data_IF_693262298580
#
_entry.id   IF_693262298580
#
_cell.length_a   1.000
_cell.length_b   1.000
_cell.length_c   1.000
_cell.angle_alpha   90.00
_cell.angle_beta   90.00
_cell.angle_gamma   90.00
#
_symmetry.space_group_name_H-M   'P 1'
#
loop_
_entity.id
_entity.type
_entity.pdbx_description
1 polymer ?
#
# COMPACT_ATOMS: atom_id res chain seq x y z
N UNK A 1 11.70 19.26 -25.54
CA UNK A 1 10.16 18.43 -25.09
C UNK A 1 10.03 17.31 -24.46
N UNK A 2 9.66 17.57 -23.31
CA UNK A 2 9.86 15.88 -22.56
C UNK A 2 8.43 15.14 -23.30
N UNK A 3 9.13 14.25 -23.73
CA UNK A 3 8.50 12.27 -24.39
C UNK A 3 7.42 12.26 -23.49
N UNK A 4 5.95 12.44 -24.17
CA UNK A 4 4.66 11.73 -22.87
C UNK A 4 5.34 10.69 -23.01
N UNK A 5 5.10 9.94 -21.56
CA UNK A 5 5.06 8.50 -21.96
C UNK A 5 3.36 8.14 -22.11
N UNK A 6 3.25 7.19 -23.40
CA UNK A 6 2.13 6.47 -23.81
C UNK A 6 2.27 5.12 -23.06
N UNK A 7 2.92 4.59 -22.49
CA UNK A 7 2.91 3.50 -22.36
C UNK A 7 3.39 3.31 -20.95
N UNK A 8 3.47 1.84 -20.21
CA UNK A 8 4.13 1.47 -19.42
C UNK A 8 3.87 0.07 -19.36
N UNK A 9 5.85 -0.32 -19.07
CA UNK A 9 6.04 -1.43 -19.17
C UNK A 9 5.75 -2.47 -20.68
N UNK A 10 5.59 -1.63 -21.30
CA UNK A 10 4.59 -1.79 -23.19
C UNK A 10 3.63 -1.90 -23.22
N UNK A 11 2.61 -1.61 -22.08
CA UNK A 11 1.27 -1.51 -21.94
C UNK A 11 1.00 0.21 -22.10
N UNK A 12 -0.39 0.68 -22.88
CA UNK A 12 -0.49 1.70 -23.58
C UNK A 12 -1.39 1.81 -22.20
N UNK A 13 -0.94 3.63 -21.52
CA UNK A 13 -1.59 4.32 -21.09
C UNK A 13 -3.08 4.42 -21.41
N UNK A 14 -4.59 4.13 -20.03
CA UNK A 14 -5.56 4.06 -20.45
C UNK A 14 -5.60 5.96 -20.26
N UNK A 15 -7.10 6.45 -20.60
CA UNK A 15 -7.49 7.63 -20.71
C UNK A 15 -7.06 7.91 -18.82
N UNK A 16 -7.77 7.10 -17.69
CA UNK A 16 -7.77 7.40 -16.41
C UNK A 16 -6.43 7.84 -16.20
N UNK A 17 -5.32 6.52 -16.66
CA UNK A 17 -4.36 7.25 -16.07
C UNK A 17 -3.20 8.32 -16.74
N UNK A 18 -4.06 8.55 -17.99
CA UNK A 18 -3.54 10.09 -19.19
C UNK A 18 -4.25 11.09 -17.63
N UNK A 19 -5.14 11.21 -16.94
CA UNK A 19 -5.62 12.09 -16.38
C UNK A 19 -5.33 12.17 -14.54
N UNK A 20 -5.35 11.16 -14.13
CA UNK A 20 -4.89 11.01 -13.05
C UNK A 20 -3.53 10.96 -12.44
N UNK A 21 -2.91 10.99 -13.68
CA UNK A 21 -1.22 10.67 -13.81
C UNK A 21 -0.96 9.05 -12.95
N UNK A 22 -1.76 8.40 -12.48
CA UNK A 22 -1.42 7.03 -11.82
C UNK A 22 -2.18 5.60 -12.90
N UNK A 23 -1.07 4.79 -12.84
CA UNK A 23 -1.31 3.80 -13.70
C UNK A 23 -3.16 2.65 -13.51
N UNK A 24 -4.06 2.64 -13.95
CA UNK A 24 -5.02 1.86 -13.76
C UNK A 24 -4.68 0.58 -13.66
N UNK A 25 -5.37 0.06 -12.81
CA UNK A 25 -5.18 -1.32 -11.97
C UNK A 25 -5.11 -2.76 -13.34
N UNK A 26 -6.32 -2.54 -14.28
CA UNK A 26 -6.26 -3.17 -14.96
C UNK A 26 -4.83 -3.15 -15.80
N UNK A 27 -4.38 -2.17 -15.60
CA UNK A 27 -2.92 -2.59 -17.01
C UNK A 27 -1.92 -2.95 -15.51
N UNK A 28 -1.99 -2.69 -14.34
CA UNK A 28 -1.16 -3.20 -13.56
C UNK A 28 -1.05 -4.69 -13.52
N UNK A 29 -2.45 -5.41 -13.63
CA UNK A 29 -2.78 -6.91 -13.92
C UNK A 29 -2.11 -7.65 -15.22
N UNK A 30 -2.21 -7.03 -16.34
CA UNK A 30 -1.85 -7.05 -17.37
C UNK A 30 -0.43 -7.20 -17.58
N UNK A 31 0.48 -6.37 -16.63
CA UNK A 31 2.06 -6.64 -16.53
C UNK A 31 2.48 -7.37 -15.87
N UNK A 32 1.45 -7.35 -14.58
CA UNK A 32 2.01 -8.77 -13.50
C UNK A 32 1.38 -9.77 -13.81
N UNK A 33 0.73 -10.32 -14.74
CA UNK A 33 0.32 -11.62 -15.14
C UNK A 33 -0.51 -12.14 -14.01
N UNK A 34 -1.50 -11.01 -13.78
CA UNK A 34 -2.57 -11.17 -11.94
C UNK A 34 -3.57 -12.23 -12.54
N UNK A 35 -3.62 -13.37 -11.50
CA UNK A 35 -4.15 -14.61 -11.99
C UNK A 35 -5.25 -14.45 -10.01
N UNK A 36 -6.37 -14.40 -10.34
CA UNK A 36 -7.33 -15.04 -8.55
C UNK A 36 -6.22 -16.25 -7.81
N UNK A 37 -6.14 -15.86 -6.40
CA UNK A 37 -5.46 -17.00 -5.89
C UNK A 37 -6.22 -16.70 -4.25
N UNK A 38 -6.79 -17.94 -4.08
CA UNK A 38 -6.97 -18.16 -2.55
C UNK A 38 -5.91 -18.78 -1.71
N UNK A 39 -5.44 -17.20 -1.11
CA UNK A 39 -4.30 -17.55 0.13
C UNK A 39 -5.30 -18.30 1.23
N UNK A 40 -5.85 -18.32 1.64
CA UNK A 40 -6.74 -19.53 2.48
C UNK A 40 -7.09 -20.92 2.17
N UNK A 41 -7.41 -21.61 0.91
CA UNK A 41 -7.56 -22.56 0.77
C UNK A 41 -6.23 -23.79 1.17
N UNK A 42 -5.34 -23.63 1.82
CA UNK A 42 -4.59 -24.13 2.38
C UNK A 42 -4.08 -23.91 3.62
N UNK A 43 -3.11 -24.98 4.53
CA UNK A 43 -2.70 -24.60 5.17
C UNK A 43 -1.11 -24.17 4.77
N UNK A 44 -1.06 -23.53 3.95
CA UNK A 44 0.40 -22.80 2.99
C UNK A 44 1.17 -22.49 4.13
N UNK A 45 1.81 -22.41 5.13
CA UNK A 45 3.30 -21.60 5.14
C UNK A 45 2.67 -20.34 6.13
N UNK A 46 3.44 -19.72 5.99
CA UNK A 46 3.60 -17.69 6.84
C UNK A 46 3.68 -17.08 5.24
N UNK A 47 2.49 -16.23 5.05
CA UNK A 47 2.64 -15.06 4.06
C UNK A 47 3.30 -13.67 4.42
N UNK A 48 4.66 -13.50 3.78
CA UNK A 48 5.01 -12.11 4.38
C UNK A 48 4.89 -11.28 3.73
N UNK A 49 4.67 -10.16 3.83
CA UNK A 49 4.28 -8.82 3.46
C UNK A 49 6.04 -8.02 3.17
N UNK A 50 5.92 -8.32 1.69
CA UNK A 50 7.18 -7.93 1.31
C UNK A 50 7.98 -6.45 0.47
N UNK A 51 6.41 -6.18 0.27
CA UNK A 51 5.82 -4.36 -0.50
C UNK A 51 4.46 -4.10 0.30
N UNK A 52 4.84 -2.65 0.18
CA UNK A 52 3.80 -1.91 1.07
C UNK A 52 3.53 -1.71 2.51
N UNK A 53 2.62 -1.16 2.59
CA UNK A 53 2.17 -1.32 4.24
C UNK A 53 0.36 -1.34 4.60
N UNK A 54 0.64 -2.62 5.06
CA UNK A 54 -1.10 -3.07 5.51
C UNK A 54 -1.32 -3.35 6.59
N UNK A 55 -0.71 -1.61 7.48
CA UNK A 55 -1.08 -1.13 8.37
C UNK A 55 -1.53 0.07 8.35
N UNK A 56 -2.39 0.61 8.97
CA UNK A 56 -3.01 2.21 9.18
C UNK A 56 -3.09 2.54 10.88
N UNK A 57 -2.81 3.93 11.14
CA UNK A 57 -2.93 4.33 12.52
C UNK A 57 -3.21 5.97 12.08
N UNK A 58 -4.39 5.91 13.38
CA UNK A 58 -5.10 7.42 13.46
C UNK A 58 -4.70 8.03 14.27
N UNK A 59 -4.36 9.61 14.17
CA UNK A 59 -4.96 10.41 15.78
C UNK A 59 -5.90 10.43 16.15
N UNK A 60 -5.86 11.17 17.76
CA UNK A 60 -7.73 11.91 17.81
C UNK A 60 -8.18 12.62 16.88
N UNK A 61 -7.52 13.61 15.97
CA UNK A 61 -8.93 14.20 14.96
C UNK A 61 -9.15 13.13 13.99
N UNK A 62 -8.59 11.67 13.93
CA UNK A 62 -9.19 11.06 13.03
C UNK A 62 -8.12 11.25 11.04
N UNK A 63 -6.69 11.74 11.28
CA UNK A 63 -6.14 11.81 10.33
C UNK A 63 -5.47 10.89 10.11
N UNK A 64 -4.81 9.73 9.10
CA UNK A 64 -4.50 8.52 9.07
C UNK A 64 -3.28 8.44 8.58
N UNK A 65 -2.62 7.79 8.77
CA UNK A 65 -1.19 7.47 9.05
C UNK A 65 -0.91 6.08 8.53
N UNK A 66 0.13 5.48 7.57
CA UNK A 66 0.46 4.18 6.92
C UNK A 66 1.88 4.20 8.74
N UNK A 67 2.68 3.40 8.39
CA UNK A 67 3.66 3.20 9.27
C UNK A 67 4.99 4.35 9.74
N UNK A 68 5.57 4.47 8.71
CA UNK A 68 6.63 5.34 8.45
C UNK A 68 5.99 6.75 8.91
N UNK A 69 5.11 7.43 8.31
CA UNK A 69 4.16 8.29 8.69
C UNK A 69 3.96 8.46 10.23
N UNK A 70 3.20 7.27 10.58
CA UNK A 70 2.63 7.56 11.68
C UNK A 70 3.97 7.50 13.01
N UNK A 71 5.53 6.43 12.20
CA UNK A 71 6.51 6.90 13.36
C UNK A 71 7.32 8.07 13.48
N UNK A 72 7.10 8.67 11.84
CA UNK A 72 7.64 9.92 12.01
C UNK A 72 6.92 11.06 13.04
N UNK A 73 5.46 10.93 13.14
CA UNK A 73 4.35 11.91 13.53
C UNK A 73 4.90 11.40 15.04
N UNK A 74 4.85 10.05 15.40
CA UNK A 74 5.73 10.29 17.11
C UNK A 74 6.55 11.07 17.25
N UNK A 75 7.46 10.88 16.63
CA UNK A 75 9.71 11.75 17.26
C UNK A 75 8.82 12.85 17.15
N UNK A 76 8.28 13.35 16.48
CA UNK A 76 7.98 15.17 16.23
C UNK A 76 6.84 15.26 17.37
N UNK A 77 6.00 14.36 18.42
CA UNK A 77 5.39 14.51 19.17
C UNK A 77 5.64 14.73 20.02
N UNK A 78 6.78 13.31 20.34
CA UNK A 78 7.39 13.23 21.75
C UNK A 78 8.23 14.31 21.85
N UNK A 79 9.08 15.20 20.89
CA UNK A 79 9.64 16.00 20.37
C UNK A 79 9.22 17.70 21.80
N UNK A 80 7.97 17.69 20.84
CA UNK A 80 6.85 18.39 21.18
C UNK A 80 6.76 18.34 22.73
N UNK A 81 7.14 17.24 23.17
CA UNK A 81 5.99 17.01 24.60
C UNK A 81 7.20 17.24 25.68
N UNK A 82 8.58 16.92 25.19
CA UNK A 82 9.87 17.28 25.94
C UNK A 82 9.76 18.34 26.15
N UNK A 83 9.64 19.34 24.98
CA UNK A 83 10.04 20.90 25.14
C UNK A 83 8.92 21.74 25.66
N UNK A 84 7.61 21.06 25.99
CA UNK A 84 6.46 22.01 26.64
C UNK A 84 6.49 22.75 27.91
N UNK A 85 7.48 22.71 28.69
CA UNK A 85 7.66 23.63 29.91
C UNK A 85 6.45 23.62 30.55
N UNK A 86 5.35 22.56 31.06
CA UNK A 86 4.96 22.48 31.50
C UNK A 86 3.31 22.94 31.39
N UNK A 87 2.85 23.17 30.00
CA UNK A 87 2.02 23.22 28.91
C UNK A 87 0.97 21.85 29.37
N UNK A 88 0.16 21.99 29.09
CA UNK A 88 -0.92 20.70 28.80
C UNK A 88 -0.27 20.12 27.20
N UNK A 89 -0.12 18.47 27.17
CA UNK A 89 0.29 17.88 26.19
C UNK A 89 -0.54 16.58 25.97
N UNK A 90 -1.52 16.42 27.13
CA UNK A 90 -2.50 15.85 26.95
C UNK A 90 -2.61 15.10 25.87
N UNK A 91 -3.24 15.79 24.77
CA UNK A 91 -3.47 14.72 23.29
C UNK A 91 -2.18 14.59 22.33
N UNK A 92 -0.93 15.15 22.70
CA UNK A 92 0.08 14.82 22.09
C UNK A 92 0.29 13.51 22.54
N UNK A 93 0.29 12.78 24.01
CA UNK A 93 0.33 11.82 24.19
C UNK A 93 -0.80 10.79 24.21
N UNK A 94 -1.94 10.90 23.69
CA UNK A 94 -2.69 10.72 23.06
C UNK A 94 -2.63 9.83 21.77
N UNK A 95 -1.93 10.86 20.53
CA UNK A 95 -1.75 10.29 19.76
C UNK A 95 -0.64 10.00 19.66
N UNK A 96 0.23 10.01 20.45
CA UNK A 96 1.71 8.99 20.24
C UNK A 96 0.67 7.88 20.58
N UNK A 97 -0.01 7.62 21.89
CA UNK A 97 -0.49 6.22 22.06
C UNK A 97 -1.10 5.24 21.20
N UNK A 98 -1.93 6.29 20.44
CA UNK A 98 -2.97 5.63 18.84
C UNK A 98 -2.00 5.25 17.85
N UNK A 99 -0.70 6.03 17.73
CA UNK A 99 0.25 5.98 16.47
C UNK A 99 0.84 5.14 16.74
N UNK A 100 1.37 4.17 17.92
CA UNK A 100 1.88 3.07 18.50
C UNK A 100 1.74 1.73 18.73
N UNK A 101 0.42 1.89 19.03
CA UNK A 101 -0.37 0.65 19.77
C UNK A 101 -1.58 0.23 19.06
N UNK A 102 -2.35 1.20 18.74
CA UNK A 102 -3.47 0.95 17.78
C UNK A 102 -3.99 0.67 16.18
N UNK A 103 -2.48 0.32 15.29
CA UNK A 103 -2.40 0.45 13.73
C UNK A 103 -3.80 -0.53 13.81
N UNK A 104 -4.37 -0.60 12.90
CA UNK A 104 -5.17 -1.41 12.01
C UNK A 104 -5.12 -2.01 11.21
N UNK A 105 -5.26 -3.51 10.37
CA UNK A 105 -4.78 -3.92 9.64
C UNK A 105 -5.77 -3.89 8.00
N UNK A 106 -5.08 -3.36 7.22
CA UNK A 106 -5.88 -2.91 5.93
C UNK A 106 -6.74 -4.50 5.60
N UNK A 107 -7.94 -3.94 5.00
CA UNK A 107 -8.77 -4.67 4.53
C UNK A 107 -8.20 -5.16 3.26
N UNK A 108 -7.56 -6.41 2.96
CA UNK A 108 -7.76 -6.83 1.44
C UNK A 108 -8.66 -7.49 1.04
N UNK A 109 -9.45 -7.43 -0.12
CA UNK A 109 -10.85 -8.04 -0.37
C UNK A 109 -10.47 -9.01 -1.34
N UNK A 110 -9.15 -9.44 -2.17
CA UNK A 110 -9.40 -10.35 -3.01
C UNK A 110 -7.60 -10.35 -3.39
N UNK A 111 -6.90 -11.80 -3.14
CA UNK A 111 -5.30 -11.94 -4.16
C UNK A 111 -5.45 -12.31 -4.99
N UNK A 112 -4.19 -11.89 -5.95
CA UNK A 112 -3.82 -12.43 -7.10
C UNK A 112 -2.69 -13.00 -7.28
N UNK A 113 -2.26 -14.36 -7.74
CA UNK A 113 -0.87 -14.78 -7.89
C UNK A 113 -0.63 -14.04 -8.95
N UNK A 114 0.77 -13.16 -8.87
CA UNK A 114 1.56 -12.64 -10.03
C UNK A 114 2.90 -13.05 -9.87
N UNK A 115 3.77 -12.99 -11.59
CA UNK A 115 5.03 -13.75 -11.75
C UNK A 115 5.84 -12.72 -11.13
N UNK A 116 6.81 -13.09 -10.57
CA UNK A 116 8.17 -12.99 -10.06
C UNK A 116 8.86 -11.23 -10.43
N UNK A 117 8.40 -11.56 -11.86
CA UNK A 117 8.85 -9.90 -12.90
C UNK A 117 7.99 -8.88 -12.25
N UNK A 118 6.92 -9.20 -12.14
CA UNK A 118 5.55 -8.52 -11.88
C UNK A 118 5.99 -8.19 -10.55
N UNK A 119 5.69 -8.74 -9.26
CA UNK A 119 6.13 -8.79 -8.15
C UNK A 119 7.12 -7.39 -7.90
N UNK A 120 8.88 -7.67 -8.75
CA UNK A 120 9.91 -6.87 -9.23
C UNK A 120 9.53 -5.54 -9.36
N UNK A 121 8.48 -5.41 -10.06
CA UNK A 121 7.96 -4.35 -10.63
C UNK A 121 7.06 -3.24 -9.54
N UNK A 122 6.45 -4.09 -9.10
CA UNK A 122 5.43 -3.74 -7.92
C UNK A 122 6.35 -2.91 -6.90
N UNK A 123 7.15 -3.81 -6.16
CA UNK A 123 8.07 -3.66 -5.36
C UNK A 123 9.06 -2.17 -5.61
N UNK A 124 9.23 -2.07 -7.13
CA UNK A 124 10.10 -0.93 -7.34
C UNK A 124 9.90 -0.06 -7.78
N UNK A 125 8.55 0.13 -7.76
CA UNK A 125 7.65 1.49 -8.46
C UNK A 125 6.54 1.97 -7.62
N UNK A 126 5.95 1.48 -6.94
CA UNK A 126 4.94 1.31 -6.04
C UNK A 126 4.92 0.82 -4.38
N UNK A 127 3.80 1.18 -3.84
CA UNK A 127 3.58 0.57 -2.21
C UNK A 127 2.38 -0.12 -2.21
N UNK A 128 2.14 -0.88 -3.39
CA UNK A 128 1.20 -1.74 -3.72
C UNK A 128 1.50 -3.05 -2.88
N UNK A 129 0.73 -3.53 -1.88
CA UNK A 129 1.10 -4.83 -1.10
C UNK A 129 1.28 -6.00 -1.74
N UNK A 130 2.66 -6.04 -1.65
CA UNK A 130 2.84 -7.96 -2.00
C UNK A 130 3.34 -8.88 -1.01
N UNK A 131 2.77 -10.27 -1.12
CA UNK A 131 3.26 -11.15 0.31
C UNK A 131 3.75 -12.01 -0.98
N UNK A 132 4.76 -12.43 0.18
CA UNK A 132 5.30 -13.42 -0.50
C UNK A 132 5.47 -14.85 0.23
N UNK A 133 5.22 -16.26 0.06
CA UNK A 133 5.42 -17.19 0.40
C UNK A 133 6.25 -18.03 0.41
N UNK A 134 7.53 -18.19 1.12
CA UNK A 134 8.53 -19.21 0.94
C UNK A 134 8.24 -20.71 0.90
N UNK A 135 7.56 -21.15 1.34
CA UNK A 135 6.94 -22.69 0.79
C UNK A 135 6.56 -22.66 -0.29
N UNK A 136 6.13 -22.30 -1.27
CA UNK A 136 4.76 -22.24 -2.28
C UNK A 136 6.13 -21.70 -2.94
N UNK A 137 6.80 -20.72 -2.99
CA UNK A 137 7.35 -19.64 -4.09
C UNK A 137 6.99 -19.04 -5.20
N UNK A 138 6.09 -18.10 -4.26
CA UNK A 138 4.41 -17.00 -4.81
C UNK A 138 4.52 -16.35 -4.49
N UNK A 139 4.63 -15.32 -5.17
CA UNK A 139 3.84 -13.86 -5.37
C UNK A 139 2.65 -13.97 -4.99
N UNK A 140 2.10 -12.92 -4.39
CA UNK A 140 0.20 -12.17 -4.49
C UNK A 140 0.44 -10.55 -4.20
N UNK A 141 -0.17 -9.93 -5.62
CA UNK A 141 -0.73 -8.82 -4.78
C UNK A 141 -2.26 -8.91 -3.57
N UNK A 142 -2.24 -8.82 -2.98
CA UNK A 142 -3.39 -7.84 -2.22
C UNK A 142 -3.97 -6.80 -2.54
N UNK A 143 -4.93 -6.67 -2.78
CA UNK A 143 -6.33 -5.67 -3.53
C UNK A 143 -6.71 -4.99 -2.44
N UNK A 144 -6.85 -3.96 -2.35
CA UNK A 144 -7.76 -3.37 -1.36
C UNK A 144 -8.95 -2.32 -1.62
N UNK A 145 -9.50 -2.32 -2.62
CA UNK A 145 -10.61 -1.97 -3.62
C UNK A 145 -12.05 -3.27 -3.93
N UNK A 146 -12.88 -3.36 -3.26
CA UNK A 146 -13.77 -4.07 -3.60
C UNK A 146 -14.92 -3.91 -4.59
N UNK A 147 -15.39 -4.74 -5.19
CA UNK A 147 -16.23 -4.43 -6.41
C UNK A 147 -16.70 -3.73 -6.77
N UNK A 148 -15.21 -3.10 -7.68
CA UNK A 148 -15.31 -1.65 -8.43
C UNK A 148 -14.40 -2.28 -9.54
N UNK A 149 -14.64 -1.63 -10.91
CA UNK A 149 -14.14 -2.37 -12.04
C UNK A 149 -12.24 -1.74 -12.24
N UNK A 150 -11.06 -2.73 -12.50
CA UNK A 150 -9.96 -2.59 -12.65
C UNK A 150 -9.38 -1.20 -13.70
N UNK A 151 -10.42 -0.81 -14.25
CA UNK A 151 -9.96 -0.08 -15.25
C UNK A 151 -10.68 1.69 -14.94
N UNK A 152 -11.13 1.68 -13.52
CA UNK A 152 -11.62 2.64 -12.96
C UNK A 152 -11.11 3.07 -11.60
N UNK A 153 -9.97 2.31 -11.56
CA UNK A 153 -9.18 2.16 -10.30
C UNK A 153 -8.13 2.72 -10.18
N UNK A 154 -7.13 3.56 -9.75
CA UNK A 154 -5.86 3.89 -10.33
C UNK A 154 -4.99 3.18 -8.64
N UNK A 155 -3.81 2.63 -9.18
CA UNK A 155 -2.64 2.31 -8.81
C UNK A 155 -2.37 2.94 -7.80
N UNK A 156 -0.94 2.90 -6.93
CA UNK A 156 0.21 3.93 -6.19
C UNK A 156 1.27 3.96 -7.86
N UNK A 157 1.17 3.70 -8.47
CA UNK A 157 1.78 3.65 -9.84
C UNK A 157 1.99 4.93 -10.27
N UNK A 158 3.18 5.93 -10.30
CA UNK A 158 2.86 6.97 -11.36
C UNK A 158 3.20 7.10 -12.67
N UNK A 159 2.52 7.94 -13.82
CA UNK A 159 3.03 8.00 -15.00
C UNK A 159 4.28 8.70 -15.23
#
# INVERSE_FOLDING_TARGET
MRRKLNTWHGYPLSPLAVESGFIDYYTVAEVTGAEPYDIYASEEGDWELVNGDDMYFYDTDGNVYDSEMAWERVQELEAMVAGSKGQDTSRWKADIELLTTHGEVRGVCDYFQITEEGARILMDESNELVYYNEELDVYVLGVCHCGTSWRLVCSSIPV
#
